data_IF_584251284344
#
_entry.id   IF_584251284344
#
_cell.length_a   1.000
_cell.length_b   1.000
_cell.length_c   1.000
_cell.angle_alpha   90.00
_cell.angle_beta   90.00
_cell.angle_gamma   90.00
#
_symmetry.space_group_name_H-M   'P 1'
#
loop_
_entity.id
_entity.type
_entity.pdbx_description
1 polymer ?
#
# COMPACT_ATOMS: atom_id res chain seq x y z
N UNK A 1 31.25 19.96 -47.94
CA UNK A 1 31.43 20.47 -46.33
C UNK A 1 30.45 19.54 -45.37
N UNK A 2 31.03 18.37 -44.76
CA UNK A 2 30.03 17.65 -44.12
C UNK A 2 30.14 18.18 -42.69
N UNK A 3 28.88 18.16 -41.92
CA UNK A 3 28.73 18.24 -40.63
C UNK A 3 27.27 17.37 -40.02
N UNK A 4 27.38 15.76 -39.73
CA UNK A 4 26.93 15.32 -38.96
C UNK A 4 25.65 15.69 -38.03
N UNK A 5 25.10 14.74 -38.38
CA UNK A 5 23.85 14.88 -37.61
C UNK A 5 23.57 14.06 -36.34
N UNK A 6 24.07 14.17 -35.38
CA UNK A 6 24.17 13.03 -34.32
C UNK A 6 22.87 12.70 -33.62
N UNK A 7 22.70 11.57 -33.75
CA UNK A 7 21.51 11.04 -33.54
C UNK A 7 21.52 11.50 -31.75
N UNK A 8 20.04 11.45 -31.57
CA UNK A 8 19.57 12.23 -29.91
C UNK A 8 18.59 10.50 -29.51
N UNK A 9 19.42 9.25 -29.20
CA UNK A 9 18.71 8.03 -28.96
C UNK A 9 17.62 8.37 -27.50
N UNK A 10 16.39 7.70 -28.12
CA UNK A 10 15.40 7.39 -26.57
C UNK A 10 15.92 7.19 -25.29
N UNK A 11 15.73 7.99 -24.15
CA UNK A 11 16.69 8.04 -23.00
C UNK A 11 14.98 8.41 -21.93
N UNK A 12 13.96 7.52 -22.36
CA UNK A 12 12.58 7.81 -21.36
C UNK A 12 12.52 6.59 -20.94
N UNK A 13 12.87 5.41 -21.19
CA UNK A 13 12.30 4.07 -20.37
C UNK A 13 13.33 4.00 -18.71
N UNK A 14 13.95 4.52 -18.25
CA UNK A 14 15.14 4.36 -17.42
C UNK A 14 14.19 4.80 -15.67
N UNK A 15 12.94 5.68 -15.76
CA UNK A 15 12.44 5.62 -14.49
C UNK A 15 11.34 4.85 -13.62
N UNK A 16 11.76 3.44 -14.15
CA UNK A 16 11.18 2.40 -12.89
C UNK A 16 11.95 1.70 -12.63
N UNK A 17 13.17 1.79 -12.16
CA UNK A 17 14.03 0.42 -11.75
C UNK A 17 14.82 1.00 -10.29
N UNK A 18 14.30 1.42 -9.86
CA UNK A 18 15.29 1.79 -8.21
C UNK A 18 14.34 1.81 -7.39
N UNK A 19 13.06 1.59 -7.13
CA UNK A 19 12.54 1.45 -6.23
C UNK A 19 11.93 0.11 -5.16
N UNK A 20 12.94 -0.98 -5.84
CA UNK A 20 12.08 -2.48 -5.57
C UNK A 20 13.59 -2.89 -4.59
N UNK A 21 13.94 -2.48 -3.81
CA UNK A 21 15.00 -2.87 -2.79
C UNK A 21 14.45 -3.00 -1.44
N UNK A 22 13.57 -1.84 -0.79
CA UNK A 22 13.01 -2.12 0.48
C UNK A 22 12.23 -3.00 1.16
N UNK A 23 11.11 -3.91 0.26
CA UNK A 23 10.15 -5.41 0.68
C UNK A 23 10.64 -5.98 0.72
N UNK A 24 12.31 -6.26 0.88
CA UNK A 24 12.61 -7.79 1.11
C UNK A 24 13.43 -8.52 2.54
N UNK A 25 12.19 -7.65 3.39
CA UNK A 25 13.06 -8.64 4.72
C UNK A 25 11.92 -8.89 5.99
N UNK A 26 11.67 -9.30 5.69
CA UNK A 26 10.68 -10.92 6.98
C UNK A 26 10.04 -11.61 6.47
N UNK A 27 11.50 -13.21 5.97
CA UNK A 27 10.83 -14.36 6.17
C UNK A 27 11.68 -15.03 7.13
N UNK A 28 11.49 -15.74 8.18
CA UNK A 28 12.64 -16.41 8.91
C UNK A 28 12.78 -17.92 7.77
N UNK A 29 13.71 -17.98 7.53
CA UNK A 29 14.65 -19.79 7.35
C UNK A 29 14.57 -20.25 8.60
N UNK A 30 13.92 -21.24 9.02
CA UNK A 30 14.32 -22.57 9.48
C UNK A 30 13.80 -23.74 9.27
N UNK A 31 14.60 -24.69 8.32
CA UNK A 31 14.29 -25.91 8.07
C UNK A 31 14.92 -26.90 8.92
N UNK A 32 14.20 -27.57 9.87
CA UNK A 32 14.28 -28.41 10.64
C UNK A 32 13.81 -29.85 9.97
N UNK A 33 14.69 -30.68 9.59
CA UNK A 33 14.24 -31.98 9.21
C UNK A 33 13.94 -32.91 10.06
N UNK A 34 12.60 -33.65 10.06
CA UNK A 34 12.39 -34.64 10.77
C UNK A 34 11.70 -35.44 9.41
N UNK A 35 12.22 -37.01 9.48
CA UNK A 35 12.01 -37.89 8.98
C UNK A 35 11.10 -38.41 8.58
N UNK A 36 10.10 -39.48 8.35
CA UNK A 36 8.54 -39.85 8.30
C UNK A 36 8.33 -41.09 9.24
N UNK A 37 7.43 -41.20 9.97
CA UNK A 37 6.65 -42.39 10.19
C UNK A 37 5.23 -42.15 9.92
N UNK A 38 4.56 -43.21 9.37
CA UNK A 38 3.46 -43.41 8.70
C UNK A 38 2.11 -43.46 10.52
N UNK A 39 1.52 -43.08 10.13
CA UNK A 39 -0.65 -43.89 10.09
C UNK A 39 -1.41 -42.79 9.89
N UNK A 40 -2.03 -43.40 9.12
CA UNK A 40 -3.47 -42.43 8.61
C UNK A 40 -4.68 -42.21 10.04
N UNK A 41 -5.27 -40.97 9.57
CA UNK A 41 -6.31 -40.44 10.14
C UNK A 41 -6.84 -39.15 9.31
N UNK A 42 -8.07 -39.57 8.25
CA UNK A 42 -8.71 -38.67 7.61
C UNK A 42 -9.31 -37.91 8.23
N UNK A 43 -8.85 -36.75 8.81
CA UNK A 43 -9.75 -35.56 9.71
C UNK A 43 -9.96 -34.92 8.29
N UNK A 44 -11.47 -34.60 8.19
CA UNK A 44 -11.64 -33.63 7.28
C UNK A 44 -11.76 -32.06 7.61
N UNK A 45 -11.00 -31.41 6.91
CA UNK A 45 -10.84 -30.01 7.24
C UNK A 45 -12.32 -29.55 6.14
N UNK A 46 -13.10 -29.20 7.19
CA UNK A 46 -13.94 -28.25 6.30
C UNK A 46 -13.74 -26.95 6.29
N UNK A 47 -13.00 -26.85 4.76
CA UNK A 47 -13.05 -25.52 4.61
C UNK A 47 -14.38 -24.93 4.43
N UNK A 48 -14.42 -23.85 5.50
CA UNK A 48 -14.96 -22.32 5.09
C UNK A 48 -15.49 -22.22 3.88
N UNK A 49 -15.90 -22.73 2.90
CA UNK A 49 -16.05 -21.96 1.63
C UNK A 49 -17.21 -20.64 1.86
N UNK A 50 -16.38 -19.89 2.02
CA UNK A 50 -16.83 -18.06 1.75
C UNK A 50 -17.42 -18.42 0.68
N UNK A 51 -18.68 -18.01 0.04
CA UNK A 51 -19.66 -17.71 -0.66
C UNK A 51 -19.02 -17.22 -2.05
N UNK A 52 -18.23 -18.01 -2.58
CA UNK A 52 -17.48 -17.62 -4.30
C UNK A 52 -18.72 -17.29 -5.13
N UNK A 53 -19.26 -15.90 -5.47
CA UNK A 53 -20.63 -16.04 -6.29
C UNK A 53 -20.04 -17.06 -7.48
N UNK A 54 -21.18 -17.16 -8.62
CA UNK A 54 -20.63 -17.93 -9.61
C UNK A 54 -19.55 -17.70 -10.60
N UNK A 55 -18.40 -18.48 -10.72
CA UNK A 55 -17.74 -18.22 -11.64
C UNK A 55 -18.03 -18.22 -13.08
N UNK A 56 -17.27 -17.43 -13.61
CA UNK A 56 -17.89 -16.44 -15.04
C UNK A 56 -18.09 -17.58 -16.15
N UNK A 57 -16.95 -18.94 -16.40
CA UNK A 57 -16.68 -19.33 -16.78
C UNK A 57 -16.75 -20.98 -16.17
N UNK A 58 -17.27 -21.66 -17.43
CA UNK A 58 -16.73 -23.41 -16.52
C UNK A 58 -15.28 -23.91 -16.56
N UNK A 59 -14.97 -24.77 -15.51
CA UNK A 59 -13.66 -24.85 -15.28
C UNK A 59 -12.22 -25.28 -16.30
N UNK A 60 -12.59 -26.16 -17.33
CA UNK A 60 -11.97 -26.17 -18.74
C UNK A 60 -11.49 -24.32 -19.18
N UNK A 61 -12.12 -23.38 -18.82
CA UNK A 61 -12.13 -22.41 -19.42
C UNK A 61 -11.15 -21.40 -18.08
N UNK A 62 -11.37 -21.49 -17.28
CA UNK A 62 -11.03 -20.90 -16.22
C UNK A 62 -9.52 -20.60 -16.09
N UNK A 63 -8.90 -21.28 -16.50
CA UNK A 63 -7.30 -21.10 -16.46
C UNK A 63 -7.45 -19.97 -17.75
N UNK A 64 -7.62 -19.64 -18.45
CA UNK A 64 -7.34 -18.93 -19.60
C UNK A 64 -7.72 -17.27 -18.59
N UNK A 65 -9.27 -17.33 -17.88
CA UNK A 65 -9.49 -16.34 -17.18
C UNK A 65 -8.55 -15.61 -16.32
N UNK A 66 -8.18 -16.74 -15.63
CA UNK A 66 -6.89 -16.27 -14.87
C UNK A 66 -5.43 -15.76 -15.02
N UNK A 67 -5.00 -16.06 -16.45
CA UNK A 67 -4.61 -15.73 -17.22
C UNK A 67 -4.44 -14.11 -16.89
N UNK A 68 -6.04 -13.91 -17.59
CA UNK A 68 -6.21 -12.08 -17.90
C UNK A 68 -6.63 -11.64 -16.93
N UNK A 69 -6.97 -12.35 -15.37
CA UNK A 69 -6.65 -11.58 -14.01
C UNK A 69 -5.24 -11.35 -13.93
N UNK A 70 -4.38 -12.61 -14.27
CA UNK A 70 -2.91 -11.85 -13.48
C UNK A 70 -2.53 -10.90 -14.51
N UNK A 71 -2.42 -10.60 -15.42
CA UNK A 71 -1.81 -9.77 -16.50
C UNK A 71 -2.64 -8.32 -15.78
N UNK A 72 -4.15 -8.22 -15.63
CA UNK A 72 -4.71 -7.25 -15.11
C UNK A 72 -4.17 -6.36 -13.54
N UNK A 73 -3.85 -7.62 -12.62
CA UNK A 73 -3.32 -7.24 -11.77
C UNK A 73 -1.83 -6.64 -11.77
N UNK A 74 -1.07 -7.33 -12.69
CA UNK A 74 0.13 -7.30 -12.80
C UNK A 74 0.36 -5.25 -13.75
N UNK A 75 -0.53 -5.21 -14.75
CA UNK A 75 -0.98 -3.84 -15.10
C UNK A 75 -1.35 -2.75 -14.08
N UNK A 76 -2.65 -3.25 -13.54
CA UNK A 76 -3.23 -2.29 -12.61
C UNK A 76 -2.85 -1.85 -11.53
N UNK A 77 -2.25 -2.90 -10.47
CA UNK A 77 -1.61 -2.52 -9.49
C UNK A 77 -0.05 -1.47 -9.51
N UNK A 78 0.65 -1.68 -10.29
CA UNK A 78 1.89 -0.53 -10.72
C UNK A 78 1.23 0.89 -11.38
N UNK A 79 -0.09 1.23 -11.63
CA UNK A 79 -0.36 2.42 -12.19
C UNK A 79 -1.10 2.64 -11.75
N UNK A 80 -2.47 2.19 -10.31
CA UNK A 80 -3.56 2.57 -9.77
C UNK A 80 -4.52 3.28 -11.14
N UNK A 81 -4.56 2.16 -12.23
CA UNK A 81 -5.40 2.74 -13.33
C UNK A 81 -6.64 3.36 -12.66
N UNK A 82 -7.66 2.03 -12.52
CA UNK A 82 -8.96 2.14 -11.77
C UNK A 82 -9.28 3.90 -11.27
N UNK A 83 -8.17 4.30 -10.81
CA UNK A 83 -8.06 5.75 -9.68
C UNK A 83 -8.17 6.73 -10.73
N UNK A 84 -7.35 6.29 -11.69
CA UNK A 84 -7.25 7.69 -12.55
C UNK A 84 -7.99 7.64 -13.84
N UNK A 85 -8.26 6.76 -14.66
CA UNK A 85 -9.45 6.23 -15.14
C UNK A 85 -11.23 6.56 -14.68
N UNK A 86 -12.06 7.12 -15.83
CA UNK A 86 -13.28 6.94 -15.53
C UNK A 86 -13.93 5.89 -16.48
N UNK A 87 -15.02 5.29 -16.43
CA UNK A 87 -15.28 3.73 -16.44
C UNK A 87 -15.16 3.41 -18.23
N UNK A 88 -15.76 4.88 -19.20
CA UNK A 88 -15.91 4.57 -20.74
C UNK A 88 -14.51 5.05 -20.75
N UNK A 89 -13.41 5.48 -20.35
CA UNK A 89 -12.07 5.41 -20.44
C UNK A 89 -11.14 3.86 -20.36
N UNK A 90 -11.94 3.59 -19.86
CA UNK A 90 -11.72 2.00 -19.26
C UNK A 90 -11.46 0.95 -20.10
N UNK A 91 -12.77 1.10 -20.95
CA UNK A 91 -13.74 0.55 -22.10
C UNK A 91 -12.78 0.45 -23.16
N UNK A 92 -12.23 2.06 -23.12
CA UNK A 92 -11.09 2.09 -24.54
C UNK A 92 -9.66 1.83 -24.35
N UNK A 93 -9.60 1.74 -23.35
CA UNK A 93 -8.11 1.15 -22.64
C UNK A 93 -8.26 -0.72 -22.91
N UNK A 94 -9.51 -1.03 -22.41
CA UNK A 94 -9.95 -2.36 -22.52
C UNK A 94 -9.44 -2.92 -24.53
N UNK A 95 -10.45 -2.12 -24.77
CA UNK A 95 -10.12 -2.27 -26.44
C UNK A 95 -9.06 -2.39 -27.10
N UNK A 96 -8.52 -1.46 -26.37
CA UNK A 96 -6.85 -0.92 -27.04
C UNK A 96 -5.56 -1.98 -26.81
N UNK A 97 -5.81 -2.60 -25.56
CA UNK A 97 -5.54 -3.80 -24.97
C UNK A 97 -5.25 -5.35 -26.01
N UNK A 98 -7.10 -5.48 -26.28
CA UNK A 98 -7.08 -6.19 -26.47
C UNK A 98 -6.93 -6.38 -28.47
N UNK A 99 -7.14 -5.35 -28.99
CA UNK A 99 -6.73 -5.23 -30.62
C UNK A 99 -5.34 -5.11 -30.85
N UNK A 100 -4.58 -4.59 -30.00
CA UNK A 100 -2.95 -5.08 -29.80
C UNK A 100 -2.35 -6.47 -29.59
N UNK A 101 -2.94 -7.25 -28.30
CA UNK A 101 -2.39 -8.02 -28.16
C UNK A 101 -3.37 -9.16 -29.30
N UNK A 102 -4.39 -9.06 -30.50
CA UNK A 102 -4.79 -10.32 -31.20
C UNK A 102 -4.43 -9.62 -32.33
N UNK A 103 -3.51 -8.15 -32.67
CA UNK A 103 -3.04 -7.75 -33.70
C UNK A 103 -4.01 -7.73 -34.68
N UNK A 104 -5.15 -6.81 -34.25
CA UNK A 104 -6.34 -6.24 -34.81
C UNK A 104 -6.01 -5.35 -34.77
N UNK A 105 -5.01 -4.50 -34.10
CA UNK A 105 -5.23 -2.68 -34.57
C UNK A 105 -4.75 -2.26 -35.81
N UNK A 106 -5.94 -0.88 -36.16
CA UNK A 106 -5.81 -0.98 -37.08
C UNK A 106 -4.28 0.57 -37.82
N UNK A 107 -3.88 0.89 -36.49
CA UNK A 107 -2.97 1.67 -36.30
C UNK A 107 -1.59 0.99 -35.56
N UNK A 108 -0.47 1.93 -36.13
CA UNK A 108 0.80 1.51 -35.74
C UNK A 108 0.88 1.99 -34.29
N UNK A 109 1.45 0.82 -33.05
CA UNK A 109 1.73 1.38 -31.47
C UNK A 109 2.39 2.55 -31.38
N UNK A 110 3.48 2.21 -32.00
CA UNK A 110 4.34 3.39 -31.66
C UNK A 110 4.08 4.85 -32.46
N UNK A 111 3.28 5.07 -33.34
CA UNK A 111 3.26 5.99 -33.78
C UNK A 111 2.09 6.47 -33.09
N UNK A 112 0.70 5.45 -32.25
CA UNK A 112 -0.37 6.08 -31.32
C UNK A 112 0.34 6.43 -30.02
N UNK A 113 1.48 5.83 -29.70
CA UNK A 113 2.00 6.44 -28.16
C UNK A 113 3.38 7.59 -28.47
N UNK A 114 3.38 8.11 -29.90
CA UNK A 114 3.98 9.01 -30.45
C UNK A 114 3.60 10.35 -30.06
N UNK A 115 2.39 10.13 -30.49
CA UNK A 115 1.12 11.26 -31.36
C UNK A 115 0.56 11.74 -29.89
N UNK A 116 0.15 10.19 -29.57
CA UNK A 116 -1.18 10.63 -28.04
C UNK A 116 -0.04 10.77 -26.59
N UNK A 117 1.14 9.84 -26.34
CA UNK A 117 1.37 9.81 -25.13
C UNK A 117 1.82 10.64 -24.21
N UNK A 118 1.86 12.09 -25.15
CA UNK A 118 2.95 13.42 -24.59
C UNK A 118 1.25 14.01 -23.29
N UNK A 119 -0.08 13.99 -24.20
CA UNK A 119 -0.84 14.27 -23.72
C UNK A 119 -1.64 13.11 -22.86
N UNK A 120 -1.67 12.06 -22.82
CA UNK A 120 -2.16 10.79 -21.76
C UNK A 120 -0.73 11.60 -20.60
N UNK A 121 -0.23 11.60 -20.68
CA UNK A 121 1.15 11.92 -19.44
C UNK A 121 0.11 12.98 -18.90
N UNK A 122 -0.20 14.04 -19.60
CA UNK A 122 -0.39 15.52 -18.89
C UNK A 122 -1.84 15.03 -18.32
N UNK A 123 -2.31 14.40 -18.81
CA UNK A 123 -4.05 13.91 -18.44
C UNK A 123 -3.74 13.36 -17.01
N UNK A 124 -2.99 12.17 -16.70
CA UNK A 124 -2.97 11.25 -15.55
C UNK A 124 -1.99 11.85 -14.74
N UNK A 125 -1.24 13.08 -14.92
CA UNK A 125 -0.14 13.65 -14.32
C UNK A 125 -1.34 14.78 -13.31
N UNK A 126 -2.25 15.48 -14.03
CA UNK A 126 -3.45 16.31 -13.70
C UNK A 126 -4.26 15.76 -12.82
N UNK A 127 -4.66 14.38 -13.05
CA UNK A 127 -5.81 13.48 -12.57
C UNK A 127 -5.08 13.24 -11.06
N UNK A 128 -3.63 12.52 -11.07
CA UNK A 128 -3.23 12.74 -10.06
C UNK A 128 -2.73 13.40 -8.75
N UNK A 129 -2.44 14.57 -9.58
CA UNK A 129 -2.33 15.61 -8.47
C UNK A 129 -3.16 16.17 -7.99
N UNK A 130 -4.95 15.96 -8.30
CA UNK A 130 -6.35 16.64 -8.38
C UNK A 130 -6.69 15.61 -7.04
N UNK A 131 -6.24 13.95 -7.33
CA UNK A 131 -6.46 13.08 -6.06
C UNK A 131 -5.45 13.03 -4.90
N UNK A 132 -4.60 13.50 -5.04
CA UNK A 132 -3.76 13.68 -3.92
C UNK A 132 -4.18 15.13 -2.90
N UNK A 133 -4.74 16.02 -3.72
CA UNK A 133 -4.52 17.34 -3.18
C UNK A 133 -6.05 16.96 -2.06
N UNK A 134 -7.32 16.64 -2.86
CA UNK A 134 -8.33 15.75 -2.49
C UNK A 134 -7.82 14.58 -1.23
N UNK A 135 -6.85 13.59 -1.05
CA UNK A 135 -6.75 12.80 -0.45
C UNK A 135 -5.95 13.68 1.16
N UNK A 136 -5.40 14.84 1.09
CA UNK A 136 -4.99 15.48 1.68
C UNK A 136 -5.30 16.11 2.60
N UNK A 137 -6.59 17.00 1.57
CA UNK A 137 -7.94 17.79 2.36
C UNK A 137 -8.41 17.48 3.26
N UNK A 138 -8.85 15.81 2.99
CA UNK A 138 -9.95 14.61 3.80
C UNK A 138 -9.18 14.58 4.95
N UNK A 139 -8.31 14.20 5.05
CA UNK A 139 -6.86 13.60 5.64
C UNK A 139 -6.99 15.14 6.76
N UNK A 140 -6.68 16.34 6.39
CA UNK A 140 -6.25 17.27 7.34
C UNK A 140 -8.00 17.76 8.27
N UNK A 141 -8.85 17.66 7.35
CA UNK A 141 -10.45 17.58 8.05
C UNK A 141 -10.64 16.38 9.01
N UNK A 142 -10.03 14.79 8.42
CA UNK A 142 -10.30 14.05 9.99
C UNK A 142 -9.42 14.61 10.95
N UNK A 143 -8.25 15.21 10.62
CA UNK A 143 -7.19 15.49 11.85
C UNK A 143 -8.27 16.13 12.99
N UNK A 144 -8.56 17.48 12.03
CA UNK A 144 -9.20 18.41 12.59
C UNK A 144 -10.60 18.07 13.48
N UNK A 145 -11.24 17.33 13.27
CA UNK A 145 -12.36 16.32 13.54
C UNK A 145 -12.16 15.97 14.75
N UNK A 146 -10.90 14.98 14.41
CA UNK A 146 -10.52 14.29 15.83
C UNK A 146 -9.55 14.98 17.21
N UNK A 147 -9.41 15.97 16.96
CA UNK A 147 -8.92 16.58 17.70
C UNK A 147 -10.10 18.12 18.64
N UNK A 148 -11.09 18.19 17.32
CA UNK A 148 -12.26 18.68 18.20
C UNK A 148 -13.03 17.88 19.01
N UNK A 149 -13.32 16.62 18.79
CA UNK A 149 -13.67 15.85 19.35
C UNK A 149 -13.50 14.75 20.88
N UNK A 150 -11.81 15.09 20.81
CA UNK A 150 -11.23 14.28 21.91
C UNK A 150 -10.51 15.71 22.33
N UNK A 151 -10.22 15.54 23.52
CA UNK A 151 -9.75 16.49 24.46
C UNK A 151 -8.24 16.29 24.84
N UNK A 152 -7.88 15.05 25.15
CA UNK A 152 -6.98 14.37 25.23
C UNK A 152 -5.99 14.48 24.46
N UNK A 153 -6.30 14.65 23.06
CA UNK A 153 -5.85 14.36 21.61
C UNK A 153 -4.75 16.01 21.54
N UNK A 154 -3.13 15.52 21.56
CA UNK A 154 -2.48 16.96 21.15
C UNK A 154 -1.79 16.43 19.63
N UNK A 155 -1.81 17.85 19.00
CA UNK A 155 -0.95 17.74 17.98
C UNK A 155 0.48 18.23 18.19
N UNK A 156 1.16 17.69 17.72
CA UNK A 156 2.94 17.54 17.39
C UNK A 156 3.27 18.78 16.52
N UNK A 157 4.28 19.56 16.36
CA UNK A 157 5.02 20.50 14.96
C UNK A 157 5.09 19.57 14.11
N UNK A 158 5.13 17.73 13.99
CA UNK A 158 5.28 17.25 12.46
C UNK A 158 4.11 17.45 12.08
N UNK A 159 2.83 17.48 12.99
CA UNK A 159 1.86 17.20 12.96
C UNK A 159 1.12 15.80 13.13
N UNK A 160 2.01 14.81 13.64
CA UNK A 160 1.91 14.06 14.61
C UNK A 160 0.30 14.24 15.63
N UNK A 161 -0.90 13.60 15.74
CA UNK A 161 -1.72 13.66 16.39
C UNK A 161 -0.98 12.50 17.31
N UNK A 162 -1.19 12.46 18.98
CA UNK A 162 -1.48 11.90 19.57
C UNK A 162 -2.27 11.73 20.85
N UNK A 163 -3.15 10.58 20.83
CA UNK A 163 -3.95 10.77 22.06
C UNK A 163 -3.72 9.54 22.65
N UNK A 164 -3.52 9.71 24.29
CA UNK A 164 -3.12 8.65 25.22
C UNK A 164 -4.91 7.91 25.38
N UNK A 165 -4.60 6.64 25.11
CA UNK A 165 -6.24 5.98 26.00
C UNK A 165 -5.96 5.25 27.21
N UNK A 166 -4.36 4.94 27.54
CA UNK A 166 -3.67 4.37 28.78
C UNK A 166 -2.52 4.94 28.52
N UNK A 167 -2.24 5.30 30.42
CA UNK A 167 -0.83 5.49 30.37
C UNK A 167 -0.03 3.98 30.73
N UNK A 168 1.08 4.42 30.58
CA UNK A 168 2.13 3.04 30.60
C UNK A 168 2.78 3.59 31.96
N UNK A 169 3.78 2.28 32.55
CA UNK A 169 4.56 2.81 33.75
C UNK A 169 5.66 2.01 33.60
N UNK A 170 5.69 1.67 32.08
CA UNK A 170 7.25 1.44 32.23
C UNK A 170 8.34 2.20 31.66
N UNK A 171 9.45 1.82 30.96
CA UNK A 171 10.18 2.56 30.11
C UNK A 171 9.52 3.24 28.36
N UNK A 172 10.30 4.10 28.46
CA UNK A 172 9.85 5.28 27.68
C UNK A 172 10.80 4.39 26.07
N UNK A 173 10.22 4.41 24.98
CA UNK A 173 11.47 3.91 23.75
C UNK A 173 12.49 5.05 23.43
N UNK A 174 13.47 4.84 22.84
CA UNK A 174 14.14 5.38 21.93
C UNK A 174 14.34 4.83 20.63
N UNK A 175 14.94 6.00 19.37
CA UNK A 175 15.33 5.53 18.29
C UNK A 175 15.74 4.29 18.34
N UNK A 176 16.78 3.42 19.03
CA UNK A 176 17.71 2.44 19.10
C UNK A 176 16.90 1.07 19.65
N UNK A 177 15.55 1.56 20.30
CA UNK A 177 15.39 0.83 20.99
C UNK A 177 14.56 -0.53 19.80
N UNK A 178 14.25 -1.73 20.38
CA UNK A 178 13.34 -2.49 19.63
C UNK A 178 12.15 -2.69 20.37
N UNK A 179 11.02 -2.03 19.87
CA UNK A 179 9.28 -2.28 20.40
C UNK A 179 8.84 -3.77 19.76
N UNK A 180 7.95 -3.72 21.37
CA UNK A 180 7.17 -4.81 20.44
C UNK A 180 5.52 -4.70 21.03
N UNK A 181 4.47 -4.73 20.20
CA UNK A 181 3.50 -3.73 20.11
C UNK A 181 2.54 -4.66 19.66
N UNK A 182 1.09 -4.27 19.98
CA UNK A 182 -0.43 -4.93 19.34
C UNK A 182 -0.03 -3.30 18.61
N UNK A 183 -1.03 -3.31 17.15
CA UNK A 183 -1.55 -2.07 16.41
C UNK A 183 -2.81 -2.66 15.67
N UNK A 184 -3.37 -1.75 14.97
CA UNK A 184 -4.98 -1.54 14.45
C UNK A 184 -4.81 0.14 13.74
N UNK A 185 -4.39 -0.62 12.36
CA UNK A 185 -3.77 0.69 11.59
C UNK A 185 -5.26 0.97 10.51
N UNK A 186 -5.99 2.16 10.34
CA UNK A 186 -6.75 2.18 9.26
C UNK A 186 -6.50 3.49 8.26
N UNK A 187 -7.29 3.60 7.72
CA UNK A 187 -7.43 5.00 6.64
C UNK A 187 -8.29 5.70 7.66
N UNK A 188 -8.52 6.96 6.84
CA UNK A 188 -9.64 7.97 7.47
C UNK A 188 -10.89 7.62 7.33
N UNK A 189 -11.41 6.36 6.33
CA UNK A 189 -12.98 5.98 6.07
C UNK A 189 -13.13 4.91 6.88
N UNK A 190 -11.95 4.16 7.92
CA UNK A 190 -12.15 3.15 8.22
C UNK A 190 -11.68 2.11 7.98
N UNK A 191 -10.87 2.27 6.71
CA UNK A 191 -10.58 0.93 6.06
C UNK A 191 -9.61 0.25 6.59
N UNK A 192 -9.18 -1.12 6.94
CA UNK A 192 -7.76 -1.81 7.38
C UNK A 192 -7.36 -1.74 6.57
N UNK A 193 -5.72 -1.49 6.97
CA UNK A 193 -4.35 -1.51 5.93
C UNK A 193 -3.48 -2.85 6.01
N UNK A 194 -3.43 -2.86 7.59
CA UNK A 194 -2.78 -3.63 8.67
C UNK A 194 -3.43 -3.70 9.51
N UNK A 195 -3.21 -4.85 10.35
CA UNK A 195 -3.39 -5.17 12.46
C UNK A 195 -2.53 -6.24 12.42
N UNK A 196 -1.96 -6.47 13.16
CA UNK A 196 -1.70 -7.27 13.90
C UNK A 196 -2.47 -7.90 15.27
N UNK A 197 -3.73 -6.89 15.85
CA UNK A 197 -4.60 -7.69 16.39
C UNK A 197 -5.42 -8.48 15.79
N UNK A 198 -5.91 -8.55 14.45
CA UNK A 198 -6.14 -9.57 13.66
C UNK A 198 -5.79 -10.66 13.22
N UNK A 199 -4.29 -10.68 13.33
CA UNK A 199 -3.51 -11.69 13.32
C UNK A 199 -3.21 -12.25 14.83
N UNK A 200 -3.70 -11.90 15.54
CA UNK A 200 -3.84 -12.36 16.91
C UNK A 200 -1.94 -13.36 17.30
N UNK A 201 -0.91 -12.19 17.11
CA UNK A 201 0.34 -11.55 17.39
C UNK A 201 0.59 -10.30 16.99
N UNK A 202 1.66 -10.07 18.73
CA UNK A 202 2.56 -9.17 18.28
C UNK A 202 3.68 -9.25 17.60
N UNK A 203 3.90 -7.54 17.67
CA UNK A 203 5.20 -7.88 16.28
C UNK A 203 6.31 -6.85 17.32
N UNK A 204 7.45 -7.15 16.89
CA UNK A 204 8.62 -6.62 16.97
C UNK A 204 9.56 -5.77 16.15
N UNK A 205 9.70 -4.55 16.10
CA UNK A 205 10.40 -3.97 15.31
C UNK A 205 11.61 -2.99 15.60
N UNK A 206 12.70 -2.80 15.28
CA UNK A 206 13.47 -1.52 15.76
C UNK A 206 12.78 -0.05 15.58
N UNK A 207 12.56 0.30 16.40
CA UNK A 207 11.83 1.42 16.42
C UNK A 207 12.29 2.77 15.07
N UNK A 208 13.65 2.91 15.24
CA UNK A 208 14.38 3.75 13.96
C UNK A 208 13.90 3.03 12.07
N UNK A 209 13.33 2.00 12.23
CA UNK A 209 13.13 1.43 11.00
C UNK A 209 11.23 1.65 10.31
N UNK A 210 10.69 2.24 11.11
CA UNK A 210 9.54 2.58 10.90
C UNK A 210 9.21 4.03 10.04
N UNK A 211 7.93 4.51 10.11
CA UNK A 211 7.79 5.69 9.38
C UNK A 211 7.51 6.79 10.82
N UNK A 212 8.25 7.99 10.17
CA UNK A 212 8.92 9.19 11.45
C UNK A 212 7.12 9.40 12.04
N UNK A 213 6.20 9.36 11.84
CA UNK A 213 4.68 9.73 13.06
C UNK A 213 5.08 8.30 14.05
N UNK A 214 5.52 6.77 13.80
CA UNK A 214 5.53 6.29 14.81
C UNK A 214 6.92 5.97 15.66
N UNK A 215 8.14 6.98 14.82
CA UNK A 215 9.62 7.04 15.55
C UNK A 215 8.85 7.80 16.87
N UNK A 216 7.84 9.32 16.53
CA UNK A 216 7.47 10.09 17.25
C UNK A 216 6.82 9.79 18.41
N UNK A 217 5.44 8.99 17.59
CA UNK A 217 4.63 8.89 18.71
C UNK A 217 5.25 7.91 19.89
N UNK A 218 5.85 6.65 19.59
CA UNK A 218 5.57 5.66 20.75
C UNK A 218 6.89 6.00 21.27
N UNK A 219 7.83 7.68 20.98
CA UNK A 219 8.60 7.77 22.06
C UNK A 219 7.87 8.53 23.01
N UNK A 220 6.76 8.89 22.78
CA UNK A 220 5.48 9.58 23.91
C UNK A 220 5.16 8.71 24.99
N UNK A 221 5.23 7.66 24.62
CA UNK A 221 4.35 5.94 25.18
C UNK A 221 5.00 5.68 26.52
N UNK A 222 4.47 5.11 27.46
CA UNK A 222 5.56 4.27 27.79
C UNK A 222 5.18 3.02 28.30
N UNK A 223 5.84 1.76 27.98
CA UNK A 223 5.91 0.16 27.79
C UNK A 223 4.82 0.01 29.42
N UNK A 224 3.35 -0.64 28.73
CA UNK A 224 2.12 -1.20 29.24
C UNK A 224 1.22 -0.02 28.40
N UNK A 225 1.86 0.87 28.31
CA UNK A 225 1.08 2.23 27.44
C UNK A 225 -0.07 1.37 26.01
N UNK A 226 -1.40 1.87 25.82
CA UNK A 226 -2.12 2.59 24.64
C UNK A 226 -2.28 3.71 24.10
N UNK A 227 -2.60 4.08 22.81
CA UNK A 227 -2.64 5.35 22.59
C UNK A 227 -3.17 5.06 21.16
N UNK A 228 -3.95 6.42 20.88
CA UNK A 228 -4.06 6.44 19.02
C UNK A 228 -3.22 7.71 18.48
N UNK A 229 -2.45 7.39 17.40
CA UNK A 229 -2.01 7.86 16.76
C UNK A 229 -2.44 8.46 15.35
N UNK A 230 -2.38 9.69 15.06
CA UNK A 230 -2.69 9.76 13.51
C UNK A 230 -1.74 10.60 12.63
N UNK A 231 -1.26 10.17 11.76
CA UNK A 231 0.02 10.33 10.69
C UNK A 231 -0.58 11.07 9.81
N UNK A 232 -0.40 12.25 9.56
CA UNK A 232 -0.33 12.59 8.07
C UNK A 232 0.49 12.39 7.24
N UNK A 233 0.64 12.18 5.95
CA UNK A 233 1.40 11.57 4.81
C UNK A 233 2.64 12.12 5.20
N UNK A 234 2.93 13.21 5.45
CA UNK A 234 4.19 13.99 5.08
C UNK A 234 5.23 13.03 6.27
N UNK A 235 4.89 12.02 7.83
CA UNK A 235 5.40 11.33 8.62
C UNK A 235 4.82 9.97 8.45
N UNK A 236 4.09 9.49 7.27
CA UNK A 236 3.65 8.31 6.61
C UNK A 236 4.67 7.89 5.67
N UNK A 237 3.19 7.50 4.66
CA UNK A 237 4.32 7.26 3.43
C UNK A 237 4.50 7.76 2.36
N UNK A 238 4.06 9.39 2.55
CA UNK A 238 4.13 10.40 1.43
C UNK A 238 3.25 10.41 0.49
N UNK A 239 3.38 10.73 -0.90
CA UNK A 239 2.76 11.28 -1.99
C UNK A 239 2.70 10.26 -2.91
N UNK A 240 3.71 9.43 -2.52
CA UNK A 240 3.99 7.93 -3.27
C UNK A 240 2.97 6.86 -2.71
N UNK A 241 2.19 7.32 -1.38
CA UNK A 241 1.68 5.83 -0.62
C UNK A 241 2.40 4.99 -0.68
N UNK A 242 1.93 3.32 -0.21
CA UNK A 242 2.08 1.90 -0.31
C UNK A 242 1.52 0.92 -0.40
N UNK A 243 2.24 0.11 -1.34
CA UNK A 243 1.12 -1.08 -2.15
C UNK A 243 -0.10 -0.79 -2.90
N UNK A 244 -1.02 -1.43 -2.58
CA UNK A 244 -2.59 -1.59 -3.65
C UNK A 244 -3.67 -0.56 -2.30
N UNK A 245 -3.15 -0.79 -0.80
CA UNK A 245 -4.05 -0.44 0.31
C UNK A 245 -3.39 0.93 0.63
N UNK A 246 -2.69 1.60 0.60
CA UNK A 246 -2.56 2.75 1.29
C UNK A 246 -2.17 3.68 0.30
N UNK A 247 -3.28 4.63 -0.41
CA UNK A 247 -3.59 5.70 -0.77
C UNK A 247 -2.09 6.79 -1.12
N UNK A 248 -1.92 7.26 -2.15
CA UNK A 248 -1.08 8.30 -2.45
C UNK A 248 -1.66 9.44 -1.60
N UNK A 249 -0.94 10.11 -0.71
CA UNK A 249 -1.47 11.16 0.51
C UNK A 249 -1.99 10.82 1.80
N UNK A 250 -2.32 9.54 1.67
CA UNK A 250 -3.00 9.64 2.59
C UNK A 250 -2.72 9.62 4.26
N UNK A 251 -3.58 10.03 5.06
CA UNK A 251 -3.37 10.02 6.81
C UNK A 251 -3.91 8.73 7.35
N UNK A 252 -2.89 8.56 7.98
CA UNK A 252 -3.45 6.83 8.98
C UNK A 252 -3.59 7.11 10.15
N UNK A 253 -4.75 6.62 10.68
CA UNK A 253 -5.41 6.18 12.15
C UNK A 253 -4.43 5.03 12.42
N UNK A 254 -3.70 4.54 13.90
CA UNK A 254 -2.95 3.34 14.20
C UNK A 254 -3.54 3.77 15.65
N UNK A 255 -4.03 2.52 16.64
CA UNK A 255 -4.14 2.42 17.58
C UNK A 255 -3.24 1.53 17.86
N UNK A 256 -2.33 2.03 19.06
CA UNK A 256 -0.76 0.94 19.78
C UNK A 256 -0.95 0.99 20.84
N UNK A 257 -0.43 -0.68 21.01
CA UNK A 257 -0.59 -0.90 22.60
C UNK A 257 0.85 -1.55 22.39
N UNK A 258 2.03 -0.67 23.33
CA UNK A 258 3.11 -0.93 23.75
C UNK A 258 3.40 -1.56 25.05
N UNK A 259 3.92 -3.20 24.56
CA UNK A 259 4.12 -4.21 25.43
C UNK A 259 5.29 -4.35 25.89
N UNK A 260 6.34 -4.14 25.42
CA UNK A 260 7.82 -4.05 25.70
C UNK A 260 8.64 -3.22 24.93
N UNK A 261 9.65 -2.58 26.00
CA UNK A 261 10.75 -1.55 25.04
C UNK A 261 12.39 -2.44 25.39
N UNK A 262 12.82 -2.99 24.68
CA UNK A 262 14.31 -3.55 24.77
C UNK A 262 15.71 -3.09 23.97
#
# INVERSE_FOLDING_TARGET
MFRSITAMTLSTLAFLSTTTRMARAFAPRHAMRVAPTTTTTMTRFMSSSADKGPMPFDDDKMPFYALGVNLAVQVGGQANIKTLLEDDELDIVLKAFGDTLTGTSTADPRTVLGTYGPALNKILADRSEKILDRVKEEGADFIKNFLDCNEEATQTESGLVYCPMKEGEGASPTLQSTVEVHYHGTLTDGTVFDSSVERGQTISFPLGGVIKGWQEGLQLMKEGGKATLICPSDIAYGDAGSGEVIPPGATLRFEVELFKVS
#
